data_IF_340401672264
#
_entry.id   IF_340401672264
#
_cell.length_a   1.000
_cell.length_b   1.000
_cell.length_c   1.000
_cell.angle_alpha   90.00
_cell.angle_beta   90.00
_cell.angle_gamma   90.00
#
_symmetry.space_group_name_H-M   'P 1'
#
loop_
_entity.id
_entity.type
_entity.pdbx_description
1 polymer ?
#
# COMPACT_ATOMS: atom_id res chain seq x y z
N UNK A 1 -9.39 22.54 -0.09
CA UNK A 1 -8.34 21.79 -0.92
C UNK A 1 -8.76 20.60 0.21
N UNK A 2 -9.11 19.40 -0.29
CA UNK A 2 -8.61 18.59 0.50
C UNK A 2 -6.56 17.51 0.95
N UNK A 3 -6.48 17.23 2.13
CA UNK A 3 -5.47 16.98 2.68
C UNK A 3 -5.08 15.33 2.88
N UNK A 4 -3.70 15.34 2.51
CA UNK A 4 -3.33 13.57 2.66
C UNK A 4 -2.35 13.56 3.83
N UNK A 5 -2.51 13.14 5.04
CA UNK A 5 -1.42 13.17 5.11
C UNK A 5 -0.54 11.46 4.99
N UNK A 6 0.24 11.43 4.65
CA UNK A 6 1.28 10.40 3.95
C UNK A 6 2.45 9.90 5.12
N UNK A 7 2.39 9.30 5.74
CA UNK A 7 3.58 8.51 6.40
C UNK A 7 4.09 7.25 6.00
N UNK A 8 5.24 7.56 5.21
CA UNK A 8 6.34 6.57 5.06
C UNK A 8 7.50 7.09 4.72
N UNK A 9 8.61 6.10 4.20
CA UNK A 9 10.23 6.71 3.69
C UNK A 9 10.07 7.71 2.62
N UNK A 10 11.25 8.30 2.60
CA UNK A 10 11.76 9.17 1.47
C UNK A 10 12.69 8.95 0.85
N UNK A 11 12.71 7.85 -0.03
CA UNK A 11 13.70 7.08 -1.14
C UNK A 11 14.41 8.15 -1.84
N UNK A 12 15.27 8.67 -1.81
CA UNK A 12 15.81 9.75 -2.96
C UNK A 12 16.42 9.79 -4.17
N UNK A 13 16.32 8.06 -4.54
CA UNK A 13 16.63 7.44 -5.71
C UNK A 13 15.70 6.04 -5.68
N UNK A 14 15.15 5.82 -6.60
CA UNK A 14 14.12 4.79 -7.03
C UNK A 14 12.29 5.49 -6.77
N UNK A 15 11.48 4.68 -7.64
CA UNK A 15 10.18 5.17 -7.32
C UNK A 15 9.00 4.29 -6.41
N UNK A 16 9.49 4.65 -5.08
CA UNK A 16 8.42 4.28 -4.50
C UNK A 16 8.36 5.19 -3.02
N UNK A 17 7.72 4.75 -2.35
CA UNK A 17 6.91 5.45 -0.88
C UNK A 17 6.49 6.95 -1.27
N UNK A 18 7.21 7.59 -0.52
CA UNK A 18 6.78 9.25 -0.70
C UNK A 18 7.16 9.93 -1.98
N UNK A 19 8.11 9.24 -2.35
CA UNK A 19 8.27 9.29 -3.98
C UNK A 19 7.23 9.31 -4.93
N UNK A 20 6.64 8.41 -4.81
CA UNK A 20 5.44 7.50 -5.92
C UNK A 20 4.31 8.09 -4.74
N UNK A 21 3.93 8.27 -3.66
CA UNK A 21 2.89 8.78 -2.83
C UNK A 21 2.24 10.08 -3.41
N UNK A 22 3.58 11.68 -3.15
CA UNK A 22 3.32 12.95 -3.40
C UNK A 22 2.87 13.29 -4.43
N UNK A 23 3.69 12.77 -5.29
CA UNK A 23 3.30 13.37 -6.76
C UNK A 23 1.81 12.73 -7.63
N UNK A 24 1.16 11.62 -6.83
CA UNK A 24 0.09 10.94 -7.16
C UNK A 24 -1.14 11.79 -6.55
N UNK A 25 -1.34 12.06 -5.35
CA UNK A 25 -1.88 12.61 -4.57
C UNK A 25 -1.78 14.08 -4.93
N UNK A 26 -0.75 14.92 -5.37
CA UNK A 26 -0.75 15.96 -5.65
C UNK A 26 -1.83 16.47 -7.08
N UNK A 27 -1.43 15.34 -8.19
CA UNK A 27 -2.39 15.77 -9.51
C UNK A 27 -3.84 15.40 -9.32
N UNK A 28 -3.51 14.28 -8.44
CA UNK A 28 -5.63 14.25 -7.94
C UNK A 28 -5.99 15.66 -7.21
N UNK A 29 -5.08 16.28 -7.16
CA UNK A 29 -5.58 18.25 -7.17
C UNK A 29 -5.62 18.49 -5.26
N UNK A 30 -5.31 17.25 -5.10
CA UNK A 30 -5.03 16.89 -3.00
C UNK A 30 -3.65 17.73 -3.04
N UNK A 31 -3.23 18.08 -1.30
CA UNK A 31 -2.35 18.47 -0.63
C UNK A 31 -1.83 17.26 -0.07
N UNK A 32 -1.03 16.82 -0.58
CA UNK A 32 -0.07 15.82 0.01
C UNK A 32 0.66 16.42 1.75
N UNK A 33 0.67 15.81 2.67
CA UNK A 33 1.43 16.23 3.83
C UNK A 33 2.10 15.14 4.10
N UNK A 34 3.54 15.32 3.53
CA UNK A 34 4.66 13.59 4.20
C UNK A 34 4.85 13.90 5.84
N UNK A 35 5.07 12.96 5.88
CA UNK A 35 5.61 12.80 7.34
C UNK A 35 6.26 11.49 7.07
N UNK A 36 7.94 11.66 7.26
CA UNK A 36 9.06 10.77 6.83
C UNK A 36 8.87 10.03 8.24
N UNK A 37 8.74 8.84 7.63
CA UNK A 37 9.39 7.39 8.71
C UNK A 37 10.63 7.56 8.58
N UNK A 38 11.67 7.20 7.65
CA UNK A 38 13.05 7.24 6.91
C UNK A 38 13.61 8.16 6.12
N UNK A 39 14.87 8.43 5.99
CA UNK A 39 15.06 9.00 5.07
C UNK A 39 16.25 8.31 4.16
N UNK A 40 16.27 8.10 3.18
CA UNK A 40 16.77 6.98 2.00
C UNK A 40 17.79 7.62 0.98
N UNK A 41 18.92 7.12 0.70
CA UNK A 41 19.86 8.16 -0.26
C UNK A 41 19.08 7.46 -1.78
N UNK A 42 18.68 5.78 -1.45
CA UNK A 42 18.45 5.04 -2.72
C UNK A 42 17.17 4.15 -1.77
N UNK A 43 16.22 3.37 -1.98
CA UNK A 43 15.44 2.16 -1.68
C UNK A 43 16.23 1.51 -1.54
N UNK A 44 15.67 0.32 -0.22
CA UNK A 44 16.65 -0.91 -0.01
C UNK A 44 16.73 -1.92 -1.14
N UNK A 45 16.05 -2.17 -2.01
CA UNK A 45 16.37 -3.07 -3.57
C UNK A 45 17.89 -2.93 -3.37
N UNK A 46 17.94 -1.54 -3.94
CA UNK A 46 19.68 -1.36 -4.35
C UNK A 46 20.41 -1.91 -3.45
N UNK A 47 21.92 -2.44 -4.15
CA UNK A 47 22.69 -2.60 -3.29
C UNK A 47 23.81 -2.49 -2.34
N UNK A 48 23.03 -0.83 -2.56
CA UNK A 48 23.95 0.37 -1.24
C UNK A 48 23.14 1.37 -1.23
N UNK A 49 22.70 1.39 -0.23
CA UNK A 49 22.19 3.08 0.00
C UNK A 49 22.71 3.09 1.83
N UNK A 50 22.48 4.69 2.28
CA UNK A 50 22.28 5.43 3.20
C UNK A 50 20.89 5.43 4.04
N UNK A 51 20.32 5.07 5.17
CA UNK A 51 19.31 5.55 5.48
C UNK A 51 19.46 5.75 6.86
N UNK A 52 18.77 7.26 6.66
CA UNK A 52 18.94 7.98 8.25
C UNK A 52 17.38 7.66 8.91
N UNK A 53 16.95 7.40 9.84
CA UNK A 53 16.15 6.55 10.38
C UNK A 53 15.16 7.87 11.31
N UNK A 54 14.17 8.49 10.99
CA UNK A 54 13.22 9.43 11.53
C UNK A 54 12.64 9.25 12.70
N UNK A 55 12.34 8.23 13.46
CA UNK A 55 11.75 8.07 14.45
C UNK A 55 11.42 9.43 15.40
N UNK A 56 12.82 9.66 15.56
CA UNK A 56 12.95 10.32 17.14
C UNK A 56 12.18 11.68 16.34
N UNK A 57 12.05 12.04 15.11
CA UNK A 57 11.26 13.24 14.69
C UNK A 57 10.16 13.27 14.28
N UNK A 58 9.39 11.97 13.84
CA UNK A 58 8.55 11.50 13.94
C UNK A 58 6.63 12.79 15.08
N UNK A 59 7.02 12.60 16.22
CA UNK A 59 6.33 13.24 17.06
C UNK A 59 6.49 14.88 16.95
N UNK A 60 7.52 15.41 16.62
CA UNK A 60 7.48 17.03 16.33
C UNK A 60 6.86 17.50 15.03
N UNK A 61 6.27 16.48 13.74
CA UNK A 61 5.10 16.47 12.92
C UNK A 61 4.05 16.58 13.88
N UNK A 62 3.69 15.57 14.28
CA UNK A 62 2.76 15.47 15.47
C UNK A 62 2.06 16.87 16.06
N UNK A 63 2.93 17.16 17.29
CA UNK A 63 2.80 17.91 17.89
C UNK A 63 2.85 19.78 16.80
N UNK A 64 3.51 19.93 16.04
CA UNK A 64 3.40 20.98 15.14
C UNK A 64 2.19 21.24 14.66
N UNK A 65 2.08 19.93 13.80
CA UNK A 65 0.58 20.09 13.12
C UNK A 65 -0.31 20.16 14.01
N UNK A 66 -0.48 19.63 15.26
CA UNK A 66 -1.69 20.19 16.56
C UNK A 66 -1.83 21.29 16.57
N UNK A 67 -0.60 22.31 16.58
CA UNK A 67 -0.28 23.49 17.21
C UNK A 67 -1.28 24.41 16.04
N UNK A 68 -0.69 23.91 14.97
CA UNK A 68 -1.32 24.54 13.60
C UNK A 68 -3.31 24.33 13.40
N UNK A 69 -3.21 23.70 13.91
CA UNK A 69 -5.17 22.70 13.68
C UNK A 69 -4.60 22.70 12.45
N UNK A 70 -3.91 21.32 11.92
CA UNK A 70 -4.42 20.76 10.65
C UNK A 70 -5.23 19.96 11.04
N UNK A 71 -5.67 19.67 10.04
CA UNK A 71 -6.82 18.36 9.64
C UNK A 71 -6.97 17.67 8.36
N UNK A 72 -7.44 16.34 8.43
CA UNK A 72 -6.84 15.47 7.38
C UNK A 72 -8.01 14.93 6.71
N UNK A 73 -7.96 14.59 5.62
CA UNK A 73 -9.19 14.04 4.77
C UNK A 73 -9.30 12.41 4.86
N UNK A 74 -7.53 12.41 4.30
CA UNK A 74 -6.74 10.70 4.15
C UNK A 74 -5.99 10.78 5.32
N UNK A 75 -5.29 9.93 5.46
CA UNK A 75 -4.44 9.08 6.27
C UNK A 75 -3.82 8.28 5.48
N UNK A 76 -2.44 8.21 4.99
CA UNK A 76 -2.04 7.10 4.42
C UNK A 76 -0.96 6.34 5.17
N UNK A 77 -0.87 5.47 5.50
CA UNK A 77 0.78 4.83 6.03
C UNK A 77 1.08 3.31 5.38
N UNK A 78 2.66 3.56 5.41
CA UNK A 78 3.35 2.46 4.38
C UNK A 78 4.65 2.18 5.26
N UNK A 79 5.57 1.83 4.40
CA UNK A 79 6.94 1.50 5.76
C UNK A 79 7.07 2.12 6.67
N UNK A 80 7.00 1.49 7.75
CA UNK A 80 7.97 1.20 9.03
C UNK A 80 9.57 0.49 9.69
N UNK A 81 9.94 1.02 9.87
CA UNK A 81 11.27 0.49 10.29
C UNK A 81 11.26 -0.16 11.71
N UNK A 82 10.62 -0.27 12.24
CA UNK A 82 10.02 -1.04 13.57
C UNK A 82 8.88 -0.83 14.13
N UNK A 83 8.50 -1.78 15.75
CA UNK A 83 7.59 -1.38 16.19
C UNK A 83 7.12 -0.16 17.04
N UNK A 84 8.25 0.81 17.48
CA UNK A 84 8.45 2.14 18.05
C UNK A 84 7.49 3.34 16.93
N UNK A 85 8.06 3.36 15.94
CA UNK A 85 7.59 4.04 14.59
C UNK A 85 5.92 3.65 14.64
N UNK A 86 5.66 2.56 14.51
CA UNK A 86 3.67 1.78 14.52
C UNK A 86 3.21 2.60 16.11
N UNK A 87 3.94 2.67 16.79
CA UNK A 87 3.27 3.32 18.53
C UNK A 87 3.01 5.33 17.80
N UNK A 88 4.07 5.28 17.29
CA UNK A 88 4.01 6.72 16.81
C UNK A 88 2.41 7.09 15.95
N UNK A 89 2.83 6.10 14.76
CA UNK A 89 1.50 6.46 14.00
C UNK A 89 -0.21 5.77 14.42
N UNK A 90 0.12 5.03 15.36
CA UNK A 90 -1.07 5.03 16.46
C UNK A 90 -1.75 6.19 17.21
N UNK A 91 -0.60 6.91 17.60
CA UNK A 91 -0.69 8.22 18.44
C UNK A 91 -0.91 9.20 17.57
N UNK A 92 -0.51 9.39 16.12
CA UNK A 92 -0.71 10.25 15.19
C UNK A 92 -2.69 9.92 15.04
N UNK A 93 -2.88 8.66 14.78
CA UNK A 93 -4.26 8.25 14.46
C UNK A 93 -5.04 8.84 15.83
N UNK A 94 -4.56 8.47 16.64
CA UNK A 94 -5.55 9.39 18.27
C UNK A 94 -5.92 11.08 18.03
N UNK A 95 -5.00 11.40 17.56
CA UNK A 95 -4.71 12.90 17.26
C UNK A 95 -5.56 13.88 15.98
N UNK A 96 -5.45 13.04 15.08
CA UNK A 96 -5.92 13.54 13.60
C UNK A 96 -6.72 12.80 12.89
N UNK A 97 -7.48 11.51 13.18
CA UNK A 97 -8.29 10.58 12.88
C UNK A 97 -9.59 10.98 12.94
N UNK A 98 -10.86 11.13 12.43
CA UNK A 98 -11.90 11.71 12.69
C UNK A 98 -12.78 10.93 12.01
N UNK A 99 -14.23 10.54 12.51
CA UNK A 99 -14.88 9.58 11.50
C UNK A 99 -14.99 9.91 10.20
N UNK A 100 -15.09 11.04 9.85
CA UNK A 100 -14.88 11.30 8.12
C UNK A 100 -13.71 11.19 7.49
N UNK A 101 -11.92 10.79 8.52
CA UNK A 101 -10.91 10.85 7.69
C UNK A 101 -10.40 9.08 7.17
N UNK A 102 -10.83 9.19 6.21
CA UNK A 102 -10.28 8.06 5.64
C UNK A 102 -8.75 7.19 6.18
N UNK A 103 -8.87 6.24 6.93
CA UNK A 103 -7.18 6.04 6.97
C UNK A 103 -7.04 4.24 5.99
N UNK A 104 -5.84 4.63 5.01
CA UNK A 104 -5.40 3.85 4.23
C UNK A 104 -4.13 2.85 4.74
N UNK A 105 -4.33 1.84 5.70
CA UNK A 105 -2.44 1.38 6.10
C UNK A 105 -2.50 0.51 4.81
N UNK A 106 -0.95 0.50 4.30
CA UNK A 106 -0.22 -0.49 3.52
C UNK A 106 0.50 -1.40 4.29
N UNK A 107 0.43 -2.70 4.64
CA UNK A 107 1.16 -3.28 5.73
C UNK A 107 2.89 -4.14 5.16
N UNK A 108 3.77 -3.20 5.00
CA UNK A 108 4.69 -3.34 4.17
C UNK A 108 5.53 -4.05 5.14
N UNK A 109 5.57 -5.79 4.77
CA UNK A 109 6.32 -6.86 5.88
C UNK A 109 7.09 -7.46 4.93
N UNK A 110 7.00 -7.76 3.87
CA UNK A 110 7.56 -9.00 2.31
C UNK A 110 6.73 -9.26 1.45
N UNK A 111 7.34 -9.74 0.42
CA UNK A 111 7.07 -10.14 -0.91
C UNK A 111 6.98 -11.08 -1.10
N UNK A 112 6.62 -12.24 -2.14
CA UNK A 112 6.94 -13.07 -2.72
C UNK A 112 7.18 -14.44 -1.53
N UNK A 113 6.39 -14.15 -0.06
CA UNK A 113 6.50 -15.18 -0.07
C UNK A 113 8.35 -15.27 1.16
N UNK A 114 9.08 -14.30 1.15
CA UNK A 114 10.00 -13.66 2.37
C UNK A 114 9.73 -12.12 2.74
N UNK A 115 9.81 -12.55 3.92
CA UNK A 115 9.79 -11.29 4.83
C UNK A 115 10.85 -10.05 4.22
N UNK A 116 11.20 -8.75 4.81
CA UNK A 116 11.75 -7.84 4.52
C UNK A 116 12.90 -7.56 5.53
N UNK A 117 14.23 -7.11 5.67
CA UNK A 117 15.49 -7.10 6.69
C UNK A 117 14.93 -6.29 8.16
N UNK A 118 13.74 -5.73 7.62
CA UNK A 118 13.50 -5.00 9.10
C UNK A 118 12.16 -5.37 9.92
N UNK A 119 12.19 -6.91 9.06
CA UNK A 119 10.85 -7.95 9.86
C UNK A 119 11.46 -8.14 11.31
N UNK A 120 10.54 -7.73 11.78
CA UNK A 120 10.44 -8.42 13.50
C UNK A 120 9.01 -8.77 13.62
N UNK A 121 8.79 -10.06 15.03
CA UNK A 121 7.67 -10.44 15.32
C UNK A 121 7.05 -8.74 16.29
N UNK A 122 7.67 -8.08 16.60
CA UNK A 122 6.74 -7.15 17.19
C UNK A 122 6.26 -6.05 16.17
N UNK A 123 7.46 -5.73 15.29
CA UNK A 123 6.24 -5.36 14.05
C UNK A 123 5.57 -5.79 13.78
N UNK A 124 5.45 -6.66 13.51
CA UNK A 124 4.02 -8.22 12.57
C UNK A 124 2.93 -7.51 13.73
N UNK A 125 2.94 -7.80 14.95
CA UNK A 125 2.57 -7.85 16.10
C UNK A 125 1.51 -5.88 16.22
N UNK A 126 2.22 -5.19 15.86
CA UNK A 126 2.31 -4.19 15.92
C UNK A 126 1.48 -3.24 14.60
N UNK A 127 1.94 -4.26 13.30
CA UNK A 127 1.13 -3.58 12.33
C UNK A 127 -0.30 -4.40 12.31
N UNK A 128 -0.06 -6.07 12.78
CA UNK A 128 -1.78 -6.40 13.18
C UNK A 128 -2.65 -5.24 13.62
N UNK A 129 -2.27 -4.50 15.00
CA UNK A 129 -2.48 -3.73 15.59
C UNK A 129 -3.40 -2.37 14.39
N UNK A 130 -2.04 -1.98 14.34
CA UNK A 130 -2.10 -1.03 12.96
C UNK A 130 -3.26 -1.05 11.90
N UNK A 131 -3.30 -1.86 11.52
CA UNK A 131 -4.50 -2.59 10.74
C UNK A 131 -6.04 -3.03 10.64
N UNK A 132 -5.88 -2.79 11.81
CA UNK A 132 -7.84 -2.83 12.94
C UNK A 132 -8.00 -1.93 12.80
N UNK A 133 -7.63 -0.87 12.64
CA UNK A 133 -7.74 0.84 12.86
C UNK A 133 -8.19 1.29 11.99
N UNK A 134 -7.86 0.79 10.70
CA UNK A 134 -7.98 1.24 8.90
C UNK A 134 -9.21 0.87 8.51
N UNK A 135 -9.78 2.03 7.63
CA UNK A 135 -11.07 1.29 6.79
C UNK A 135 -10.37 1.12 5.46
N UNK A 136 -9.37 0.87 4.88
CA UNK A 136 -8.66 0.49 3.95
C UNK A 136 -7.02 -0.28 3.72
N UNK A 137 -6.92 -1.38 3.89
CA UNK A 137 -5.73 -2.22 4.15
C UNK A 137 -5.22 -2.63 2.54
N UNK A 138 -3.98 -2.75 2.30
CA UNK A 138 -3.40 -3.21 0.76
C UNK A 138 -2.73 -4.31 0.39
N UNK A 139 -2.91 -5.20 1.14
CA UNK A 139 -1.90 -6.07 1.61
C UNK A 139 -1.25 -6.52 0.13
N UNK A 140 -0.03 -7.24 -0.46
CA UNK A 140 -0.09 -8.26 -1.23
C UNK A 140 -0.30 -9.69 -0.22
N UNK A 141 0.36 -10.82 -1.10
CA UNK A 141 -0.81 -11.76 -0.86
C UNK A 141 0.18 -12.62 0.31
N UNK A 142 1.72 -11.79 0.55
CA UNK A 142 2.32 -12.41 1.31
C UNK A 142 2.38 -11.82 3.06
N UNK A 143 2.09 -10.42 2.56
CA UNK A 143 2.01 -9.36 3.74
C UNK A 143 0.15 -10.58 4.12
N UNK A 144 -1.11 -10.42 3.37
CA UNK A 144 -2.28 -11.15 3.82
C UNK A 144 -1.84 -12.30 4.40
N UNK A 145 -1.00 -13.48 4.01
CA UNK A 145 -0.71 -14.49 5.11
C UNK A 145 0.04 -14.28 6.47
N UNK A 146 1.17 -13.51 6.55
CA UNK A 146 1.26 -13.08 7.86
C UNK A 146 0.37 -12.39 8.70
N UNK A 147 -0.48 -11.29 8.21
CA UNK A 147 -1.07 -11.01 9.10
C UNK A 147 -2.60 -11.69 9.38
N UNK A 148 -2.80 -12.76 8.38
CA UNK A 148 -3.59 -14.04 9.15
C UNK A 148 -3.07 -15.07 9.99
N UNK A 149 -1.21 -15.47 10.24
CA UNK A 149 -0.96 -16.31 10.51
C UNK A 149 -1.62 -17.63 9.84
N UNK A 150 -1.45 -17.69 7.90
CA UNK A 150 -1.64 -18.87 7.75
C UNK A 150 0.06 -18.85 6.31
N UNK A 151 -0.14 -20.12 6.17
CA UNK A 151 1.35 -20.59 5.48
C UNK A 151 1.22 -20.04 4.11
N UNK A 152 2.01 -19.49 3.65
CA UNK A 152 2.17 -18.53 2.24
C UNK A 152 2.11 -20.03 1.36
N UNK A 153 3.22 -20.87 1.44
CA UNK A 153 3.45 -22.24 0.65
C UNK A 153 1.98 -22.72 0.29
N UNK A 154 1.49 -22.99 1.61
CA UNK A 154 -0.20 -23.47 1.13
C UNK A 154 -0.84 -22.67 0.15
N UNK A 155 -1.04 -21.28 0.80
CA UNK A 155 -1.53 -20.43 0.02
C UNK A 155 -1.58 -20.23 -1.60
N UNK A 156 -0.34 -20.46 -2.15
CA UNK A 156 0.23 -20.35 -3.36
C UNK A 156 0.17 -21.52 -4.05
N UNK A 157 0.25 -22.32 -3.22
CA UNK A 157 -0.09 -24.15 -3.93
C UNK A 157 -1.13 -23.93 -4.68
N UNK A 158 -1.98 -23.14 -4.58
CA UNK A 158 -3.93 -23.21 -4.84
C UNK A 158 -3.97 -22.65 -6.01
N UNK A 159 -2.68 -22.24 -6.29
CA UNK A 159 -2.27 -20.85 -7.46
C UNK A 159 -3.54 -21.31 -8.94
N UNK A 160 -3.84 -22.72 -9.43
CA UNK A 160 -4.45 -23.91 -10.18
C UNK A 160 -5.81 -23.94 -10.06
N UNK A 161 -6.15 -23.62 -8.71
CA UNK A 161 -7.69 -24.06 -8.33
C UNK A 161 -8.20 -22.51 -8.46
N UNK A 162 -9.42 -23.60 -9.06
CA UNK A 162 -10.61 -22.75 -9.61
C UNK A 162 -10.89 -21.90 -8.18
N UNK A 163 -10.77 -22.69 -6.93
CA UNK A 163 -11.24 -21.78 -5.73
C UNK A 163 -10.18 -20.72 -5.28
N UNK A 164 -9.22 -20.56 -6.39
CA UNK A 164 -7.94 -19.67 -5.24
C UNK A 164 -8.25 -18.56 -4.65
N UNK A 165 -8.94 -17.43 -5.83
CA UNK A 165 -9.60 -16.64 -5.06
C UNK A 165 -10.74 -16.35 -3.91
N UNK A 166 -11.47 -17.24 -3.80
CA UNK A 166 -12.06 -17.73 -3.03
C UNK A 166 -11.59 -17.77 -1.01
N UNK A 167 -10.11 -19.17 -1.34
CA UNK A 167 -9.13 -19.07 -0.19
C UNK A 167 -8.34 -17.53 0.05
N UNK A 168 -8.23 -16.93 -0.81
CA UNK A 168 -7.75 -15.53 -0.36
C UNK A 168 -9.23 -14.62 -0.10
N UNK A 169 -10.06 -14.47 -0.36
CA UNK A 169 -11.40 -13.87 -0.06
C UNK A 169 -11.73 -14.93 1.37
N UNK A 170 -11.38 -15.73 1.88
CA UNK A 170 -11.57 -16.24 3.30
C UNK A 170 -10.63 -15.70 4.39
N UNK A 171 -9.22 -15.48 3.77
CA UNK A 171 -8.78 -15.00 4.47
C UNK A 171 -8.49 -12.95 4.55
N UNK A 172 -9.47 -12.31 4.26
CA UNK A 172 -9.62 -11.24 4.09
C UNK A 172 -11.06 -11.37 5.26
N UNK A 173 -11.94 -12.06 5.32
CA UNK A 173 -12.96 -12.02 5.73
C UNK A 173 -11.95 -12.45 7.55
N UNK A 174 -11.04 -13.18 7.53
CA UNK A 174 -10.51 -13.54 8.69
C UNK A 174 -10.04 -12.17 9.51
N UNK A 175 -9.58 -10.98 8.44
CA UNK A 175 -9.32 -9.84 9.17
C UNK A 175 -10.12 -8.73 9.54
N UNK A 176 -11.19 -8.76 8.56
CA UNK A 176 -12.61 -8.03 8.60
C UNK A 176 -13.14 -8.40 9.83
N UNK A 177 -12.78 -9.66 10.25
CA UNK A 177 -14.22 -9.75 11.79
C UNK A 177 -13.06 -9.39 12.71
N UNK A 178 -11.72 -8.90 12.99
CA UNK A 178 -10.85 -8.65 13.91
C UNK A 178 -11.13 -6.60 14.01
N UNK A 179 -11.37 -6.30 12.44
CA UNK A 179 -11.04 -4.68 12.59
C UNK A 179 -12.11 -4.27 13.58
N UNK A 180 -11.76 -3.31 14.24
CA UNK A 180 -12.39 -1.95 15.04
C UNK A 180 -13.38 -0.86 14.35
N UNK A 181 -13.04 -1.33 12.64
CA UNK A 181 -13.78 -0.08 11.69
C UNK A 181 -14.72 -1.54 10.74
N UNK A 182 -15.82 -0.67 9.64
CA UNK A 182 -15.69 -1.04 8.46
C UNK A 182 -14.65 -0.96 7.19
N UNK A 183 -14.12 -2.43 7.11
CA UNK A 183 -13.06 -2.26 6.67
C UNK A 183 -12.83 -2.89 5.05
N UNK A 184 -12.54 -2.44 3.98
CA UNK A 184 -12.00 -3.49 2.70
C UNK A 184 -10.15 -3.46 3.04
N UNK A 185 -10.69 -4.87 2.78
CA UNK A 185 -9.19 -5.44 1.95
C UNK A 185 -9.10 -5.25 0.78
N UNK A 186 -7.79 -4.92 0.38
CA UNK A 186 -7.38 -4.67 -1.22
C UNK A 186 -5.97 -5.48 -1.27
N UNK A 187 -5.91 -7.26 -2.09
CA UNK A 187 -5.03 -7.53 -1.50
C UNK A 187 -4.70 -7.21 -2.83
N UNK A 188 -3.37 -7.26 -3.02
CA UNK A 188 -2.45 -7.07 -4.85
C UNK A 188 -1.98 -8.11 -4.90
N UNK A 189 -1.40 -7.71 -6.49
CA UNK A 189 -0.57 -8.73 -7.08
C UNK A 189 -0.79 -10.31 -7.19
N UNK A 190 -2.16 -10.70 -7.40
CA UNK A 190 -2.51 -12.01 -7.31
C UNK A 190 -2.08 -12.53 -8.93
N UNK A 191 -1.18 -13.07 -8.83
CA UNK A 191 -1.04 -13.75 -10.40
C UNK A 191 -1.87 -15.64 -10.24
N UNK A 192 -2.34 -15.35 -11.82
CA UNK A 192 -3.06 -16.72 -11.94
C UNK A 192 -2.79 -16.83 -13.09
N UNK A 193 -2.83 -18.18 -13.55
CA UNK A 193 -2.88 -18.84 -14.86
C UNK A 193 -4.05 -19.20 -15.65
N UNK A 194 -4.22 -18.50 -16.78
CA UNK A 194 -5.14 -18.83 -17.56
C UNK A 194 -5.03 -19.65 -19.04
N UNK A 195 -5.69 -20.18 -19.84
CA UNK A 195 -5.77 -20.65 -20.99
C UNK A 195 -5.08 -19.62 -22.34
N UNK A 196 -5.43 -18.08 -21.75
CA UNK A 196 -5.10 -17.12 -22.85
C UNK A 196 -3.97 -16.37 -22.69
N UNK A 197 -3.06 -17.00 -21.20
CA UNK A 197 -1.46 -16.53 -20.77
C UNK A 197 -2.28 -15.81 -19.12
N UNK A 198 -1.11 -15.69 -18.83
CA UNK A 198 -0.97 -14.97 -16.88
C UNK A 198 -1.59 -13.77 -17.09
N UNK A 199 -2.33 -13.84 -15.80
CA UNK A 199 -2.84 -12.20 -15.44
C UNK A 199 -2.18 -12.40 -14.43
N UNK A 200 -2.38 -10.83 -13.73
CA UNK A 200 -2.62 -10.53 -12.44
C UNK A 200 -3.23 -9.32 -11.83
N UNK A 201 -3.78 -9.95 -10.39
CA UNK A 201 -4.93 -9.23 -10.56
C UNK A 201 -5.04 -8.74 -9.22
N UNK A 202 -6.37 -7.87 -8.69
CA UNK A 202 -6.10 -7.31 -7.38
C UNK A 202 -7.70 -7.65 -7.24
N UNK A 203 -7.92 -7.69 -5.42
CA UNK A 203 -9.30 -8.49 -5.22
C UNK A 203 -9.28 -7.06 -4.11
N UNK A 204 -10.51 -6.54 -3.67
CA UNK A 204 -10.89 -6.44 -3.08
C UNK A 204 -12.00 -7.03 -2.60
N UNK A 205 -11.98 -6.77 -1.00
CA UNK A 205 -13.47 -7.90 -0.22
C UNK A 205 -13.47 -6.99 0.90
N UNK A 206 -14.98 -6.93 1.43
CA UNK A 206 -15.27 -6.23 2.11
C UNK A 206 -16.42 -7.06 3.30
N UNK A 207 -17.48 -6.27 4.10
CA UNK A 207 -18.21 -7.16 4.49
C UNK A 207 -19.98 -7.45 3.04
N UNK A 208 -19.77 -6.24 2.36
CA UNK A 208 -21.05 -6.08 1.58
C UNK A 208 -20.57 -6.40 0.21
N UNK A 209 -19.27 -6.40 -0.34
CA UNK A 209 -19.21 -7.05 -1.58
C UNK A 209 -17.58 -7.12 -1.65
N UNK A 210 -17.21 -8.18 -3.06
CA UNK A 210 -16.22 -8.46 -3.44
C UNK A 210 -16.39 -8.06 -4.64
N UNK A 211 -14.79 -7.41 -5.43
CA UNK A 211 -14.34 -7.08 -6.70
C UNK A 211 -12.93 -7.57 -7.05
N UNK A 212 -13.03 -8.24 -8.45
CA UNK A 212 -11.85 -8.26 -8.85
C UNK A 212 -11.47 -7.41 -10.08
N UNK A 213 -10.42 -7.31 -9.94
CA UNK A 213 -10.01 -6.40 -11.55
C UNK A 213 -8.46 -7.06 -11.87
N UNK A 214 -8.17 -7.12 -13.05
CA UNK A 214 -6.89 -7.99 -13.70
C UNK A 214 -6.67 -7.61 -14.18
N UNK A 215 -5.22 -7.42 -15.01
CA UNK A 215 -4.67 -7.42 -16.23
C UNK A 215 -3.70 -8.33 -16.67
N UNK A 216 -3.23 -8.39 -17.98
CA UNK A 216 -2.16 -9.28 -18.30
C UNK A 216 -0.79 -9.27 -17.48
N UNK A 217 -0.39 -10.08 -17.27
CA UNK A 217 0.70 -10.24 -16.71
C UNK A 217 2.48 -10.13 -17.29
N UNK A 218 3.10 -9.22 -17.13
CA UNK A 218 4.23 -9.28 -17.59
C UNK A 218 5.28 -9.93 -17.52
N UNK A 219 5.20 -10.98 -16.43
CA UNK A 219 6.25 -11.71 -15.92
C UNK A 219 7.29 -10.92 -15.08
N UNK A 220 6.95 -9.48 -14.68
CA UNK A 220 8.33 -8.68 -14.30
C UNK A 220 7.63 -8.34 -13.16
N UNK A 221 8.24 -7.75 -11.76
CA UNK A 221 8.13 -7.02 -11.01
C UNK A 221 8.72 -6.08 -10.64
N UNK A 222 8.10 -4.86 -10.45
CA UNK A 222 8.51 -2.92 -10.46
C UNK A 222 8.74 -2.86 -8.54
N UNK A 223 9.71 -2.04 -8.32
CA UNK A 223 9.12 -1.67 -7.37
C UNK A 223 8.82 -0.85 -6.63
N UNK A 224 7.81 -0.40 -5.70
CA UNK A 224 6.77 0.91 -5.40
C UNK A 224 5.83 1.02 -6.16
N UNK A 225 5.24 -0.32 -6.98
CA UNK A 225 3.83 -0.47 -7.55
C UNK A 225 2.76 -0.44 -6.68
N UNK A 226 3.07 -1.81 -5.32
CA UNK A 226 2.32 -1.08 -4.00
C UNK A 226 1.69 0.15 -3.70
N UNK A 227 3.06 1.21 -3.29
CA UNK A 227 2.88 2.41 -2.85
C UNK A 227 2.06 3.43 -3.95
N UNK A 228 2.19 3.26 -5.18
CA UNK A 228 1.40 3.74 -6.99
C UNK A 228 -0.11 3.22 -6.39
N UNK A 229 -0.24 1.97 -6.22
CA UNK A 229 -1.56 1.51 -6.33
C UNK A 229 -2.33 2.50 -4.94
N UNK A 230 -1.42 1.84 -3.64
CA UNK A 230 -2.36 2.54 -2.44
C UNK A 230 -2.36 3.96 -2.66
N UNK A 231 -1.89 4.85 -2.67
CA UNK A 231 -1.60 6.38 -3.20
C UNK A 231 -3.10 6.64 -4.18
N UNK A 232 -3.17 5.91 -5.42
CA UNK A 232 -4.30 5.85 -6.36
C UNK A 232 -5.42 5.54 -5.58
N UNK A 233 -5.38 4.28 -4.75
CA UNK A 233 -6.82 3.99 -4.05
C UNK A 233 -7.70 5.21 -2.89
N UNK A 234 -6.22 5.24 -2.04
CA UNK A 234 -6.17 6.50 -1.05
C UNK A 234 -6.98 7.57 -1.84
N UNK A 235 -6.38 8.70 -2.75
CA UNK A 235 -6.72 9.70 -3.47
C UNK A 235 -8.16 9.16 -4.04
N UNK A 236 -8.26 8.26 -4.53
CA UNK A 236 -9.57 8.55 -5.57
C UNK A 236 -10.96 8.06 -4.28
N UNK A 237 -10.94 7.10 -2.80
CA UNK A 237 -11.71 7.07 -2.06
C UNK A 237 -12.04 8.49 -1.19
N UNK A 238 -10.44 9.15 -1.37
CA UNK A 238 -10.88 10.84 -0.17
C UNK A 238 -11.66 11.50 -0.94
N UNK A 239 -11.61 11.11 -2.64
CA UNK A 239 -12.27 12.04 -3.52
C UNK A 239 -13.89 11.60 -3.67
N UNK A 240 -14.07 10.61 -3.35
CA UNK A 240 -15.38 10.13 -2.59
C UNK A 240 -15.87 8.93 -3.80
N UNK A 241 -15.05 8.65 -4.81
CA UNK A 241 -14.92 7.44 -5.56
C UNK A 241 -15.26 6.22 -4.76
N UNK A 242 -16.34 5.18 -5.93
CA UNK A 242 -16.60 3.71 -5.15
C UNK A 242 -15.03 2.90 -5.04
N UNK A 243 -15.17 2.14 -4.23
CA UNK A 243 -13.93 0.62 -4.32
C UNK A 243 -13.57 0.39 -5.74
N UNK A 244 -15.02 0.19 -6.02
CA UNK A 244 -14.74 -0.38 -7.65
C UNK A 244 -14.20 0.53 -8.55
N UNK A 245 -14.58 2.06 -8.82
CA UNK A 245 -13.93 2.74 -9.36
C UNK A 245 -12.64 3.22 -9.42
N UNK A 246 -12.06 2.88 -7.83
CA UNK A 246 -10.92 3.20 -7.17
C UNK A 246 -9.92 2.26 -7.85
N UNK A 247 -10.32 0.93 -7.91
CA UNK A 247 -9.52 -0.41 -8.03
C UNK A 247 -9.49 0.08 -9.63
N UNK A 248 -10.42 0.07 -10.14
CA UNK A 248 -9.85 0.06 -12.05
C UNK A 248 -9.11 1.34 -11.98
N UNK A 249 -9.53 2.29 -11.63
CA UNK A 249 -8.19 3.21 -12.30
C UNK A 249 -7.10 3.29 -11.42
N UNK A 250 -6.86 2.29 -10.27
CA UNK A 250 -5.68 2.29 -9.83
C UNK A 250 -4.80 1.34 -11.21
N UNK A 251 -5.84 0.34 -11.56
CA UNK A 251 -5.14 -1.15 -11.97
C UNK A 251 -4.81 -0.61 -13.21
N UNK A 252 -5.67 0.36 -14.22
CA UNK A 252 -5.38 1.02 -15.40
C UNK A 252 -3.90 1.75 -15.36
N UNK A 253 -4.14 2.46 -14.49
CA UNK A 253 -2.72 3.25 -14.05
C UNK A 253 -1.62 2.85 -14.46
N UNK A 254 -1.60 1.58 -13.48
CA UNK A 254 0.00 0.98 -13.21
C UNK A 254 0.00 0.49 -14.46
N UNK A 255 -1.05 -0.06 -15.04
CA UNK A 255 -0.94 -1.39 -15.96
C UNK A 255 0.20 -0.49 -17.25
N UNK A 256 -0.70 0.33 -17.73
CA UNK A 256 0.13 1.40 -18.71
C UNK A 256 1.59 1.46 -18.30
N UNK A 257 1.83 1.53 -17.01
CA UNK A 257 3.44 1.96 -16.71
C UNK A 257 4.20 0.92 -17.00
N UNK A 258 3.42 -0.45 -16.36
CA UNK A 258 4.46 -1.53 -16.35
C UNK A 258 4.71 -2.50 -17.56
N UNK A 259 3.54 -1.97 -18.72
CA UNK A 259 3.45 -2.78 -20.08
C UNK A 259 4.63 -1.75 -20.55
N UNK A 260 4.77 -0.42 -20.36
CA UNK A 260 6.13 0.40 -21.10
C UNK A 260 7.30 -0.42 -20.06
N UNK A 261 7.79 -0.14 -19.12
CA UNK A 261 8.70 -0.68 -18.03
C UNK A 261 9.31 -1.96 -18.62
N UNK A 262 7.98 -3.00 -19.00
CA UNK A 262 8.36 -4.43 -19.08
C UNK A 262 8.92 -4.17 -20.62
N UNK A 263 8.43 -3.26 -21.82
CA UNK A 263 8.76 -3.61 -22.95
C UNK A 263 10.57 -2.86 -23.51
N UNK A 264 10.38 -1.74 -22.16
CA UNK A 264 11.84 -0.92 -22.57
C UNK A 264 13.00 -1.65 -21.66
N UNK A 265 12.48 -2.91 -20.97
CA UNK A 265 13.54 -3.98 -20.62
C UNK A 265 14.22 -2.59 -18.92
N UNK A 266 13.66 -2.21 -18.30
CA UNK A 266 13.91 -1.50 -17.07
C UNK A 266 13.61 -2.83 -16.05
N UNK A 267 15.21 -2.17 -15.10
CA UNK A 267 15.47 -3.48 -14.12
C UNK A 267 14.21 -3.01 -13.00
N UNK A 268 13.78 -4.04 -12.54
CA UNK A 268 12.13 -3.85 -11.59
C UNK A 268 12.62 -3.09 -10.59
N UNK A 269 14.16 -3.22 -9.75
CA UNK A 269 14.41 -2.19 -8.92
C UNK A 269 14.24 -0.80 -8.72
N UNK A 270 14.35 0.10 -10.70
CA UNK A 270 14.11 0.86 -10.81
C UNK A 270 12.21 1.63 -10.41
N UNK A 271 11.65 0.85 -10.08
CA UNK A 271 10.64 1.09 -10.96
C UNK A 271 9.98 0.96 -11.69
N UNK A 272 8.87 1.57 -12.36
CA UNK A 272 7.99 1.65 -13.98
C UNK A 272 8.09 3.55 -13.67
N UNK A 273 8.08 3.82 -15.15
CA UNK A 273 8.06 5.39 -15.37
C UNK A 273 6.60 6.10 -15.33
N UNK A 274 6.41 6.21 -13.51
CA UNK A 274 4.79 6.59 -13.91
C UNK A 274 3.94 7.89 -14.04
N UNK A 275 5.67 8.43 -13.99
CA UNK A 275 5.05 10.14 -14.40
C UNK A 275 4.58 10.83 -15.62
N UNK A 276 4.94 9.44 -16.63
CA UNK A 276 4.14 9.79 -18.18
C UNK A 276 2.70 9.77 -17.91
N UNK A 277 2.40 9.17 -17.22
CA UNK A 277 0.59 8.69 -16.66
C UNK A 277 0.08 9.48 -15.81
N UNK A 278 0.18 10.49 -15.13
CA UNK A 278 0.17 11.08 -14.00
C UNK A 278 -1.32 11.98 -14.54
N UNK A 279 -1.74 12.00 -15.87
CA UNK A 279 -2.26 12.72 -16.31
C UNK A 279 -3.52 12.06 -16.46
N UNK A 280 -3.55 10.48 -16.10
CA UNK A 280 -5.00 9.50 -16.37
C UNK A 280 -5.37 10.05 -14.75
N UNK A 281 -4.96 10.40 -13.73
CA UNK A 281 -5.33 10.44 -12.70
C UNK A 281 -6.38 11.97 -12.15
N UNK A 282 -6.48 12.68 -13.15
CA UNK A 282 -7.17 13.67 -13.62
C UNK A 282 -8.54 13.74 -13.29
#
# INVERSE_FOLDING_TARGET
MKRVALINDLSGFGKCSLTAAIPVISVMGMQACPLPTAILTAQTGFSSYYCDDYTDKMDYFTEEWKKLGVTFDGIYSGFMSDAGQIQKVLHFLQEFKKETTLYLADPVLGDHGQTYDVFSEELLQGMKELTTQAEVITPNLTELCLLTETDYGEVISCKKNANYLKIIEGLCHKLIAKAEVGQTIMVTGIVRQKETGDVVGNLAVSEKETYYVESPYTGKGFSGTGDLFASVICGSLVKGLSVREAMDKATHFLQEAIEEASRENIPGVHGVNFEKYLSRLL
#
